data_IF_796069765255
#
_entry.id   IF_796069765255
#
_cell.length_a   1.000
_cell.length_b   1.000
_cell.length_c   1.000
_cell.angle_alpha   90.00
_cell.angle_beta   90.00
_cell.angle_gamma   90.00
#
_symmetry.space_group_name_H-M   'P 1'
#
loop_
_entity.id
_entity.type
_entity.pdbx_description
1 polymer ?
#
# COMPACT_ATOMS: atom_id res chain seq x y z
N UNK A 1 7.99 25.30 21.35
CA UNK A 1 8.78 24.36 21.29
C UNK A 1 9.64 24.48 19.73
N UNK A 2 10.80 25.20 19.58
CA UNK A 2 11.30 25.04 18.35
C UNK A 2 12.08 23.75 18.18
N UNK A 3 11.03 23.41 17.02
CA UNK A 3 11.45 22.20 16.72
C UNK A 3 12.76 22.10 15.49
N UNK A 4 13.84 21.37 15.67
CA UNK A 4 14.99 21.87 15.06
C UNK A 4 14.54 21.14 13.67
N UNK A 5 14.52 22.27 12.28
CA UNK A 5 14.36 22.38 11.20
C UNK A 5 15.23 20.84 10.60
N UNK A 6 16.46 20.17 10.88
CA UNK A 6 16.87 19.00 10.46
C UNK A 6 16.07 17.90 10.98
N UNK A 7 15.60 17.65 12.01
CA UNK A 7 14.78 16.42 12.98
C UNK A 7 13.29 16.74 11.79
N UNK A 8 12.63 17.78 11.64
CA UNK A 8 11.10 17.63 11.20
C UNK A 8 11.74 17.13 9.81
N UNK A 9 12.79 17.83 8.86
CA UNK A 9 12.97 16.96 7.66
C UNK A 9 13.55 15.79 7.16
N UNK A 10 13.66 15.05 8.44
CA UNK A 10 14.25 13.48 8.58
C UNK A 10 12.95 13.18 8.81
N UNK A 11 12.25 13.26 9.85
CA UNK A 11 10.95 12.19 9.40
C UNK A 11 9.83 12.92 9.00
N UNK A 12 10.10 13.71 8.31
CA UNK A 12 9.05 13.50 7.16
C UNK A 12 9.66 12.91 5.64
N UNK A 13 10.39 12.60 5.56
CA UNK A 13 11.24 12.17 4.56
C UNK A 13 11.20 10.72 4.44
N UNK A 14 11.43 10.21 5.79
CA UNK A 14 11.19 8.73 6.54
C UNK A 14 9.65 8.37 6.36
N UNK A 15 9.06 9.15 6.74
CA UNK A 15 7.05 8.99 6.96
C UNK A 15 6.71 9.12 5.67
N UNK A 16 7.20 9.95 4.51
CA UNK A 16 7.04 10.03 2.78
C UNK A 16 7.72 8.70 2.15
N UNK A 17 8.51 8.13 2.76
CA UNK A 17 9.29 6.84 2.07
C UNK A 17 8.33 5.65 2.27
N UNK A 18 7.70 5.31 3.79
CA UNK A 18 6.90 4.29 4.00
C UNK A 18 5.86 4.56 3.80
N UNK A 19 5.12 5.69 2.90
CA UNK A 19 3.31 5.84 2.54
C UNK A 19 3.52 5.35 1.10
N UNK A 20 5.00 5.91 0.20
CA UNK A 20 5.36 5.23 -0.96
C UNK A 20 5.27 3.88 -0.97
N UNK A 21 6.26 3.30 -0.57
CA UNK A 21 6.09 1.64 -0.34
C UNK A 21 4.87 0.99 0.28
N UNK A 22 3.68 1.83 0.86
CA UNK A 22 3.05 1.45 1.67
C UNK A 22 1.96 0.94 -0.21
N UNK A 23 1.98 2.36 -0.77
CA UNK A 23 1.03 2.55 -1.98
C UNK A 23 1.94 1.64 -3.32
N UNK A 24 2.99 1.40 -3.11
CA UNK A 24 3.65 0.62 -4.26
C UNK A 24 3.22 -1.24 -3.95
N UNK A 25 3.00 -1.48 -2.83
CA UNK A 25 2.76 -2.48 -2.09
C UNK A 25 0.60 -2.72 -2.38
N UNK A 26 0.15 -1.74 -2.45
CA UNK A 26 -1.00 -2.07 -2.32
C UNK A 26 -1.40 -2.05 -3.87
N UNK A 27 -0.54 -1.50 -4.88
CA UNK A 27 -0.78 -2.21 -6.15
C UNK A 27 -0.06 -3.38 -6.56
N UNK A 28 1.38 -3.44 -6.73
CA UNK A 28 1.94 -4.82 -6.94
C UNK A 28 1.42 -6.17 -6.20
N UNK A 29 0.94 -6.20 -4.79
CA UNK A 29 0.88 -7.41 -4.15
C UNK A 29 -0.79 -7.69 -5.29
N UNK A 30 -1.69 -6.76 -4.83
CA UNK A 30 -2.88 -7.33 -5.49
C UNK A 30 -3.04 -8.01 -6.81
N UNK A 31 -1.52 -7.43 -7.63
CA UNK A 31 -1.51 -7.62 -9.10
C UNK A 31 -0.59 -9.39 -9.17
N UNK A 32 0.16 -9.32 -8.44
CA UNK A 32 0.81 -10.80 -8.22
C UNK A 32 -0.55 -12.19 -7.89
N UNK A 33 -1.08 -11.58 -6.47
CA UNK A 33 -2.00 -12.52 -5.82
C UNK A 33 -3.13 -12.76 -7.00
N UNK A 34 -3.91 -12.10 -8.17
CA UNK A 34 -4.49 -12.42 -8.87
C UNK A 34 -4.06 -12.45 -10.00
N UNK A 35 -2.89 -12.08 -10.15
CA UNK A 35 -1.78 -12.61 -11.67
C UNK A 35 -2.00 -14.31 -11.52
N UNK A 36 -1.56 -14.88 -10.27
CA UNK A 36 -1.18 -15.69 -9.54
C UNK A 36 -2.21 -17.21 -9.32
N UNK A 37 -3.75 -16.36 -9.25
CA UNK A 37 -4.49 -17.28 -8.26
C UNK A 37 -4.80 -18.16 -8.86
N UNK A 38 -4.67 -19.37 -7.78
CA UNK A 38 -4.34 -20.94 -8.09
C UNK A 38 -3.09 -21.47 -7.78
N UNK A 39 -2.41 -20.45 -8.04
CA UNK A 39 -0.47 -21.05 -7.79
C UNK A 39 0.22 -20.66 -6.30
N UNK A 40 -0.50 -20.91 -5.13
CA UNK A 40 -0.35 -20.78 -4.12
C UNK A 40 1.17 -20.56 -3.33
N UNK A 41 2.12 -21.61 -4.06
CA UNK A 41 3.18 -21.95 -3.20
C UNK A 41 4.40 -21.20 -4.69
N UNK A 42 3.56 -20.11 -5.57
CA UNK A 42 4.82 -19.77 -6.55
C UNK A 42 5.35 -18.94 -5.51
N UNK A 43 6.90 -18.60 -5.58
CA UNK A 43 7.70 -17.41 -5.28
C UNK A 43 6.72 -15.77 -5.18
N UNK A 44 6.32 -15.85 -6.72
CA UNK A 44 5.58 -14.32 -7.33
C UNK A 44 4.70 -14.50 -6.59
N UNK A 45 3.87 -15.47 -5.87
CA UNK A 45 2.54 -15.75 -5.16
C UNK A 45 2.81 -14.88 -3.73
N UNK A 46 3.76 -15.53 -3.22
CA UNK A 46 4.30 -15.18 -1.78
C UNK A 46 4.77 -13.71 -1.64
N UNK A 47 5.54 -13.35 -2.81
CA UNK A 47 6.17 -11.83 -2.68
C UNK A 47 4.90 -11.13 -3.05
N UNK A 48 3.77 -11.58 -3.67
CA UNK A 48 2.61 -10.49 -3.65
C UNK A 48 2.21 -10.43 -2.11
N UNK A 49 1.94 -11.40 -1.40
CA UNK A 49 0.77 -11.57 -0.53
C UNK A 49 1.38 -11.09 0.81
N UNK A 50 3.63 -11.17 0.72
CA UNK A 50 3.81 -10.14 1.66
C UNK A 50 3.74 -8.52 1.39
N UNK A 51 3.95 -8.36 0.09
CA UNK A 51 3.54 -6.59 -0.10
C UNK A 51 2.04 -6.09 0.16
N UNK A 52 1.08 -6.69 -0.43
CA UNK A 52 -0.16 -6.77 0.32
C UNK A 52 -0.31 -6.39 2.06
N UNK A 53 0.31 -7.32 2.51
CA UNK A 53 0.25 -7.50 4.33
C UNK A 53 0.84 -5.95 4.84
N UNK A 54 2.02 -5.95 4.12
CA UNK A 54 2.85 -4.67 4.46
C UNK A 54 1.94 -3.29 3.52
N UNK A 55 1.12 -3.65 2.59
CA UNK A 55 0.21 -2.34 2.54
C UNK A 55 -1.03 -1.99 4.00
N UNK A 56 -1.42 -3.07 4.15
CA UNK A 56 -2.49 -3.52 5.27
C UNK A 56 -1.75 -2.73 6.78
N UNK A 57 -0.11 -3.25 6.94
CA UNK A 57 -0.06 -2.48 7.96
C UNK A 57 0.34 -1.07 8.28
N UNK A 58 0.73 -0.17 6.83
CA UNK A 58 0.68 1.00 6.44
C UNK A 58 -0.70 1.61 7.12
N UNK A 59 -1.81 1.19 6.57
CA UNK A 59 -3.54 1.69 6.71
C UNK A 59 -3.42 1.24 7.77
N UNK A 60 -3.18 0.45 8.65
CA UNK A 60 -3.19 0.30 10.18
C UNK A 60 -2.36 1.19 11.15
N UNK A 61 -1.26 1.62 10.60
CA UNK A 61 -0.47 2.55 10.99
C UNK A 61 -1.44 4.12 10.78
N UNK A 62 -1.90 4.18 9.37
CA UNK A 62 -2.48 5.50 10.04
C UNK A 62 -4.02 5.53 10.32
N UNK A 63 -4.57 4.45 10.80
CA UNK A 63 -5.84 4.22 11.86
C UNK A 63 -5.40 4.40 12.98
N UNK A 64 -3.96 4.68 13.61
CA UNK A 64 -3.49 4.45 15.07
C UNK A 64 -3.69 6.17 14.99
N UNK A 65 -2.40 7.06 13.80
CA UNK A 65 -2.34 8.20 13.82
C UNK A 65 -3.90 9.04 13.74
N UNK A 66 -4.85 8.44 13.81
CA UNK A 66 -6.28 9.13 13.64
C UNK A 66 -6.58 9.26 14.90
N UNK A 67 -6.35 7.82 16.06
CA UNK A 67 -7.09 8.10 17.18
C UNK A 67 -5.55 9.23 18.14
N UNK A 68 -4.68 9.21 17.37
CA UNK A 68 -3.95 10.54 17.79
C UNK A 68 -4.34 12.16 17.69
N UNK A 69 -5.08 11.73 16.70
CA UNK A 69 -6.02 13.63 16.21
C UNK A 69 -4.96 13.95 15.06
N UNK A 70 -4.41 12.88 14.83
CA UNK A 70 -3.24 13.34 13.62
C UNK A 70 -3.75 13.01 12.39
N UNK A 71 -4.47 14.03 11.48
CA UNK A 71 -5.44 13.96 10.57
C UNK A 71 -4.30 14.00 9.29
N UNK A 72 -3.73 14.41 9.20
CA UNK A 72 -2.58 14.58 7.77
C UNK A 72 -1.90 13.25 7.45
N UNK A 73 -1.48 12.20 8.73
CA UNK A 73 -0.93 10.57 8.90
C UNK A 73 -1.93 10.04 8.32
N UNK A 74 -3.29 10.16 8.78
CA UNK A 74 -4.23 9.37 8.42
C UNK A 74 -4.56 9.26 7.16
N UNK A 75 -4.83 10.65 6.86
CA UNK A 75 -5.28 10.51 5.26
C UNK A 75 -4.05 9.71 4.13
N UNK A 76 -2.34 10.37 4.78
CA UNK A 76 -1.90 9.69 3.30
C UNK A 76 -1.50 8.40 3.81
N UNK A 77 -1.68 7.73 4.71
CA UNK A 77 -1.03 6.25 5.09
C UNK A 77 -2.58 5.36 5.24
N UNK A 78 -3.81 6.15 5.11
CA UNK A 78 -4.99 5.12 5.59
C UNK A 78 -5.51 5.15 4.03
N UNK A 79 -6.08 6.61 4.06
CA UNK A 79 -7.38 6.91 2.75
C UNK A 79 -6.76 6.78 1.65
N UNK A 80 -5.34 7.26 1.53
CA UNK A 80 -5.15 7.39 0.06
C UNK A 80 -4.62 5.64 -0.15
N UNK A 81 -3.94 4.91 0.52
CA UNK A 81 -3.83 3.67 0.64
C UNK A 81 -4.74 3.13 0.10
N UNK A 82 -5.77 3.09 0.80
CA UNK A 82 -6.96 2.40 0.71
C UNK A 82 -7.72 2.69 -0.53
N UNK A 83 -7.24 3.61 -1.50
CA UNK A 83 -8.21 4.51 -2.57
C UNK A 83 -7.38 3.44 -3.73
N UNK A 84 -5.50 3.47 -3.44
CA UNK A 84 -4.86 3.33 -4.52
C UNK A 84 -5.64 1.75 -4.58
N UNK A 85 -5.73 0.83 -3.48
CA UNK A 85 -5.66 -0.45 -3.36
C UNK A 85 -7.50 -0.57 -4.01
N UNK A 86 -8.07 -0.12 -3.60
CA UNK A 86 -9.22 -0.42 -4.55
C UNK A 86 -9.43 -0.12 -5.44
N UNK A 87 -8.94 1.00 -6.30
CA UNK A 87 -8.78 1.03 -7.50
C UNK A 87 -7.50 0.40 -8.19
N UNK A 88 -6.53 -0.09 -7.97
CA UNK A 88 -6.00 -1.46 -8.55
C UNK A 88 -6.82 -2.79 -8.45
N UNK A 89 -7.41 -2.91 -7.42
CA UNK A 89 -8.17 -4.09 -7.94
C UNK A 89 -9.46 -3.98 -8.36
N UNK A 90 -9.78 -2.92 -8.73
CA UNK A 90 -11.48 -2.48 -9.29
C UNK A 90 -10.62 -2.66 -10.74
N UNK A 91 -9.72 -2.03 -11.30
CA UNK A 91 -9.02 -2.04 -12.77
C UNK A 91 -8.70 -3.01 -13.07
N UNK A 92 -8.06 -4.22 -12.27
CA UNK A 92 -7.47 -5.64 -12.71
C UNK A 92 -9.25 -6.26 -12.83
N UNK A 93 -9.70 -6.28 -11.90
CA UNK A 93 -11.07 -6.92 -11.84
C UNK A 93 -12.07 -6.59 -13.32
N UNK A 94 -11.70 -5.45 -13.80
CA UNK A 94 -12.86 -4.51 -14.60
C UNK A 94 -11.86 -5.04 -16.52
N UNK A 95 -11.07 -5.36 -16.47
CA UNK A 95 -9.39 -5.16 -17.44
C UNK A 95 -8.89 -6.50 -17.41
N UNK A 96 -9.40 -8.15 -17.45
CA UNK A 96 -8.84 -8.99 -17.12
C UNK A 96 -8.00 -9.47 -17.98
N UNK A 97 -8.49 -9.41 -19.34
CA UNK A 97 -7.97 -9.41 -20.55
C UNK A 97 -6.40 -9.01 -20.83
N UNK A 98 -6.20 -8.02 -20.18
CA UNK A 98 -5.15 -6.84 -19.87
C UNK A 98 -4.18 -7.23 -19.59
N UNK A 99 -4.71 -7.97 -18.12
CA UNK A 99 -3.55 -8.64 -16.74
C UNK A 99 -2.86 -10.53 -17.10
N UNK A 100 -4.57 -11.16 -17.92
CA UNK A 100 -4.45 -12.53 -17.41
C UNK A 100 -3.75 -13.41 -19.29
N UNK A 101 -3.82 -12.34 -19.95
CA UNK A 101 -3.56 -12.29 -21.62
C UNK A 101 -3.84 -14.26 -21.98
N UNK A 102 -4.97 -13.93 -22.55
CA UNK A 102 -5.18 -15.03 -23.38
C UNK A 102 -4.77 -16.36 -23.26
N UNK A 103 -5.41 -17.13 -22.01
CA UNK A 103 -5.50 -18.45 -21.80
C UNK A 103 -6.63 -18.75 -22.72
#
# INVERSE_FOLDING_TARGET
MNQDPYVVFINAKGNAVFAVVGWLGAIIGPLFIIGEFGKYTSPSFLFGLCLFLLSLTVIGYGIRRLLQRVYSDFIVYSLITMIILGAGVTHMLLHPTFWFGNT
#
